data_IF_185521128239
#
_entry.id   IF_185521128239
#
_cell.length_a   1.000
_cell.length_b   1.000
_cell.length_c   1.000
_cell.angle_alpha   90.00
_cell.angle_beta   90.00
_cell.angle_gamma   90.00
#
_symmetry.space_group_name_H-M   'P 1'
#
loop_
_entity.id
_entity.type
_entity.pdbx_description
1 polymer ?
#
# COMPACT_ATOMS: atom_id res chain seq x y z
N UNK A 1 1.15 21.79 13.18
CA UNK A 1 1.09 22.36 11.88
C UNK A 1 1.12 20.59 10.89
N UNK A 2 0.43 19.51 10.51
CA UNK A 2 1.17 18.89 9.88
C UNK A 2 2.20 18.62 8.91
N UNK A 3 3.71 18.00 8.74
CA UNK A 3 4.40 18.27 7.36
C UNK A 3 3.34 18.70 6.04
N UNK A 4 4.52 19.07 5.69
CA UNK A 4 3.45 19.29 4.06
C UNK A 4 3.63 17.61 3.24
N UNK A 5 4.08 16.87 4.03
CA UNK A 5 4.10 15.20 3.82
C UNK A 5 2.99 14.81 3.66
N UNK A 6 1.85 15.35 4.89
CA UNK A 6 0.43 14.67 5.10
C UNK A 6 -0.37 15.56 3.90
N UNK A 7 0.00 16.73 3.18
CA UNK A 7 -1.16 16.92 2.46
C UNK A 7 -0.95 17.26 0.94
N UNK A 8 0.45 16.40 0.81
CA UNK A 8 0.68 15.97 -0.46
C UNK A 8 0.21 14.54 -1.14
N UNK A 9 0.33 14.23 -2.37
CA UNK A 9 0.08 12.89 -2.80
C UNK A 9 1.04 11.56 -2.16
N UNK A 10 0.68 10.97 -2.23
CA UNK A 10 1.24 9.90 -1.36
C UNK A 10 2.87 9.02 -2.56
N UNK A 11 4.18 9.09 -1.82
CA UNK A 11 5.32 9.00 -2.74
C UNK A 11 4.78 7.95 -3.97
N UNK A 12 5.29 8.06 -5.22
CA UNK A 12 5.38 7.32 -6.18
C UNK A 12 5.76 6.08 -5.79
N UNK A 13 4.31 4.73 -6.00
CA UNK A 13 4.79 3.36 -5.64
C UNK A 13 6.29 2.84 -6.25
N UNK A 14 7.49 2.65 -5.74
CA UNK A 14 8.83 2.41 -5.98
C UNK A 14 8.70 0.53 -5.24
N UNK A 15 8.66 -0.38 -6.58
CA UNK A 15 8.14 -1.55 -6.45
C UNK A 15 9.81 -2.60 -5.91
N UNK A 16 11.16 -1.70 -5.54
CA UNK A 16 12.15 -2.18 -5.21
C UNK A 16 11.89 -1.73 -3.65
N UNK A 17 11.20 -0.70 -3.22
CA UNK A 17 10.94 -0.28 -1.49
C UNK A 17 10.44 -1.39 -0.58
N UNK A 18 11.52 -2.13 0.18
CA UNK A 18 11.27 -2.92 0.94
C UNK A 18 10.75 -4.51 0.44
N UNK A 19 10.38 -5.62 1.57
CA UNK A 19 10.35 -6.79 0.95
C UNK A 19 8.68 -6.78 0.57
N UNK A 20 7.97 -7.63 -0.34
CA UNK A 20 6.63 -7.59 -0.96
C UNK A 20 6.71 -7.60 -2.13
N UNK A 21 5.62 -7.92 -3.04
CA UNK A 21 5.11 -7.92 -3.84
C UNK A 21 3.95 -6.95 -4.67
N UNK A 22 3.64 -6.24 -5.32
CA UNK A 22 2.62 -5.80 -6.26
C UNK A 22 1.77 -7.36 -6.84
N UNK A 23 0.29 -7.50 -6.06
CA UNK A 23 -0.51 -7.89 -6.95
C UNK A 23 -1.58 -7.36 -7.23
N UNK A 24 -1.79 -8.09 -8.96
CA UNK A 24 -2.87 -7.00 -9.57
C UNK A 24 -4.32 -7.33 -9.54
N UNK A 25 -4.41 -7.96 -8.89
CA UNK A 25 -5.78 -8.98 -8.28
C UNK A 25 -5.51 -9.76 -6.91
N UNK A 26 -6.73 -9.00 -6.28
CA UNK A 26 -6.64 -8.90 -4.47
C UNK A 26 -8.06 -8.10 -4.27
N UNK A 27 -8.49 -9.47 -4.69
CA UNK A 27 -10.63 -9.33 -4.88
C UNK A 27 -10.75 -8.09 -5.22
N UNK A 28 -10.53 -8.01 -6.91
CA UNK A 28 -10.19 -6.97 -7.70
C UNK A 28 -9.78 -5.55 -7.92
N UNK A 29 -8.81 -5.37 -6.66
CA UNK A 29 -7.89 -4.34 -6.01
C UNK A 29 -6.43 -4.84 -6.23
N UNK A 30 -5.93 -3.44 -7.25
CA UNK A 30 -4.02 -3.27 -6.77
C UNK A 30 -3.84 -3.61 -5.83
N UNK A 31 -2.79 -4.47 -5.57
CA UNK A 31 -2.42 -4.21 -4.03
C UNK A 31 -1.27 -4.48 -3.79
N UNK A 32 -0.46 -3.94 -2.71
CA UNK A 32 0.87 -4.33 -2.27
C UNK A 32 0.58 -5.41 -0.91
N UNK A 33 1.58 -6.50 -1.28
CA UNK A 33 1.13 -7.61 0.08
C UNK A 33 2.47 -7.83 0.35
N UNK A 34 2.65 -7.98 1.74
CA UNK A 34 3.69 -8.90 2.40
C UNK A 34 3.86 -9.24 3.75
N UNK A 35 4.68 -10.72 3.59
CA UNK A 35 4.67 -11.46 4.48
C UNK A 35 4.75 -13.00 4.29
N UNK A 36 5.00 -13.78 5.22
CA UNK A 36 4.12 -15.52 5.15
C UNK A 36 3.11 -15.28 4.43
N UNK A 37 2.88 -16.65 3.73
CA UNK A 37 1.99 -17.10 3.08
C UNK A 37 1.30 -17.76 4.35
N UNK A 38 1.78 -18.66 5.00
CA UNK A 38 0.76 -19.04 6.43
C UNK A 38 0.53 -18.33 7.13
N UNK A 39 0.67 -17.08 7.66
CA UNK A 39 -0.01 -15.63 8.43
C UNK A 39 -1.33 -15.71 8.17
N UNK A 40 -2.13 -16.21 9.59
CA UNK A 40 -3.56 -16.47 9.38
C UNK A 40 -4.16 -14.92 9.68
N UNK A 41 -3.64 -14.07 9.86
CA UNK A 41 -3.94 -12.64 9.72
C UNK A 41 -3.69 -11.84 9.46
N UNK A 42 -3.97 -10.67 8.71
CA UNK A 42 -3.50 -9.82 7.73
C UNK A 42 -3.85 -8.47 8.16
N UNK A 43 -3.24 -7.51 8.21
CA UNK A 43 -3.29 -5.99 8.18
C UNK A 43 -3.90 -5.15 7.08
N UNK A 44 -4.95 -4.82 6.83
CA UNK A 44 -5.51 -4.40 5.61
C UNK A 44 -5.42 -2.00 5.64
N UNK A 45 -4.69 -1.91 5.54
CA UNK A 45 -4.71 -0.15 4.97
C UNK A 45 -5.10 0.27 3.76
N UNK A 46 -6.49 0.25 4.04
CA UNK A 46 -7.17 1.14 2.86
C UNK A 46 -7.44 2.91 3.53
N UNK A 47 -6.66 3.28 2.39
CA UNK A 47 -7.08 5.00 2.25
C UNK A 47 -7.84 5.30 1.30
N UNK A 48 -8.54 6.32 1.30
CA UNK A 48 -9.72 6.78 0.63
C UNK A 48 -8.73 8.37 -0.25
N UNK A 49 -7.58 8.74 0.43
CA UNK A 49 -6.60 9.76 0.00
C UNK A 49 -6.96 9.72 -1.62
N UNK A 50 -7.58 10.76 -1.89
CA UNK A 50 -8.12 11.64 -3.14
C UNK A 50 -6.44 12.21 -4.00
N UNK A 51 -5.84 12.22 -4.75
CA UNK A 51 -4.66 12.33 -5.67
C UNK A 51 -4.32 12.28 -6.75
N UNK A 52 -5.32 13.09 -7.53
CA UNK A 52 -5.82 13.45 -8.99
C UNK A 52 -6.90 12.11 -9.52
#
# INVERSE_FOLDING_TARGET
MASSQCCENPPTLNPASGQGCVVDDLGGLKAYTVGPPDCKIAILLISDIFGK
#
